data_IF_916878970313
#
_entry.id   IF_916878970313
#
_cell.length_a   1.000
_cell.length_b   1.000
_cell.length_c   1.000
_cell.angle_alpha   90.00
_cell.angle_beta   90.00
_cell.angle_gamma   90.00
#
_symmetry.space_group_name_H-M   'P 1'
#
loop_
_entity.id
_entity.type
_entity.pdbx_description
1 polymer ?
#
# COMPACT_ATOMS: atom_id res chain seq x y z
N UNK A 1 41.57 9.99 -20.50
CA UNK A 1 40.57 9.99 -21.89
C UNK A 1 39.57 10.04 -21.05
N UNK A 2 38.68 10.91 -21.33
CA UNK A 2 37.07 11.19 -20.71
C UNK A 2 36.45 10.27 -21.91
N UNK A 3 35.86 9.35 -21.53
CA UNK A 3 34.39 8.77 -22.37
C UNK A 3 33.30 9.63 -22.31
N UNK A 4 32.90 10.09 -23.26
CA UNK A 4 32.24 10.75 -23.78
C UNK A 4 30.78 9.74 -23.73
N UNK A 5 30.40 9.79 -22.32
CA UNK A 5 29.20 8.99 -22.14
C UNK A 5 27.98 9.63 -23.57
N UNK A 6 27.46 8.35 -24.46
CA UNK A 6 26.39 8.70 -25.47
C UNK A 6 25.63 8.72 -24.10
N UNK A 7 24.40 9.87 -24.79
CA UNK A 7 23.32 9.86 -23.98
C UNK A 7 22.20 8.42 -23.87
N UNK A 8 21.59 8.12 -22.60
CA UNK A 8 21.17 6.82 -22.58
C UNK A 8 19.54 6.74 -23.50
N UNK A 9 18.96 8.48 -24.31
CA UNK A 9 18.55 7.98 -25.24
C UNK A 9 18.52 9.13 -26.59
N UNK A 10 18.30 8.45 -27.15
CA UNK A 10 18.48 9.58 -28.58
C UNK A 10 17.11 9.27 -29.22
N UNK A 11 16.27 9.21 -28.51
CA UNK A 11 14.73 9.08 -29.36
C UNK A 11 13.90 9.84 -29.14
N UNK A 12 12.86 10.39 -30.32
CA UNK A 12 11.80 11.14 -30.11
C UNK A 12 10.88 10.45 -29.68
N UNK A 13 10.02 11.12 -28.77
CA UNK A 13 8.90 10.80 -28.10
C UNK A 13 8.18 10.39 -28.83
N UNK A 14 6.89 9.40 -28.80
CA UNK A 14 5.72 9.24 -29.34
C UNK A 14 5.39 10.46 -29.81
N UNK A 15 4.68 10.38 -31.08
CA UNK A 15 3.57 11.63 -32.03
C UNK A 15 3.14 12.22 -31.07
N UNK A 16 3.13 13.62 -30.56
CA UNK A 16 2.34 14.54 -29.92
C UNK A 16 2.49 14.47 -28.64
N UNK A 17 3.00 13.68 -27.89
CA UNK A 17 3.73 13.78 -26.68
C UNK A 17 4.72 14.59 -26.44
N UNK A 18 4.47 15.67 -25.25
CA UNK A 18 6.11 16.12 -25.20
C UNK A 18 6.69 15.66 -23.81
N UNK A 19 7.70 16.25 -23.56
CA UNK A 19 8.29 16.25 -22.41
C UNK A 19 7.40 16.96 -20.85
N UNK A 20 6.97 17.89 -21.07
CA UNK A 20 6.15 18.73 -20.24
C UNK A 20 4.65 17.94 -19.68
N UNK A 21 4.18 17.03 -20.59
CA UNK A 21 3.19 15.77 -19.98
C UNK A 21 3.92 15.27 -19.53
N UNK A 22 5.02 14.32 -19.77
CA UNK A 22 5.64 13.35 -18.79
C UNK A 22 5.79 13.88 -17.47
N UNK A 23 6.70 15.24 -17.49
CA UNK A 23 6.51 15.83 -16.11
C UNK A 23 5.73 16.20 -15.42
N UNK A 24 4.21 16.30 -15.94
CA UNK A 24 3.31 16.67 -15.50
C UNK A 24 2.37 15.77 -14.83
N UNK A 25 2.80 13.98 -15.43
CA UNK A 25 2.18 12.57 -14.88
C UNK A 25 3.19 12.69 -13.60
N UNK A 26 4.82 13.23 -13.79
CA UNK A 26 5.06 12.59 -12.90
C UNK A 26 5.22 13.31 -11.26
N UNK A 27 5.12 14.67 -11.42
CA UNK A 27 4.06 15.56 -10.64
C UNK A 27 2.76 15.02 -9.75
N UNK A 28 1.84 14.70 -11.01
CA UNK A 28 0.48 14.00 -10.43
C UNK A 28 0.90 12.81 -9.55
N UNK A 29 1.47 11.92 -9.87
CA UNK A 29 2.52 10.54 -9.01
C UNK A 29 3.00 10.91 -7.55
N UNK A 30 3.77 12.10 -6.89
CA UNK A 30 4.07 12.99 -6.16
C UNK A 30 3.47 13.54 -5.14
N UNK A 31 2.34 13.73 -5.88
CA UNK A 31 0.88 13.92 -4.96
C UNK A 31 0.30 12.77 -3.96
N UNK A 32 0.75 11.75 -3.97
CA UNK A 32 0.43 10.71 -3.40
C UNK A 32 0.87 11.06 -1.53
N UNK A 33 1.85 11.50 -2.11
CA UNK A 33 3.26 11.90 -0.29
C UNK A 33 2.07 12.77 0.27
N UNK A 34 1.08 13.54 -0.03
CA UNK A 34 0.10 14.74 0.56
C UNK A 34 -0.75 14.00 1.50
N UNK A 35 -1.44 12.71 1.18
CA UNK A 35 -1.75 11.77 1.47
C UNK A 35 -1.72 11.07 2.54
N UNK A 36 -1.99 11.33 4.22
CA UNK A 36 -1.70 10.82 5.11
C UNK A 36 -2.39 9.88 5.74
N UNK A 37 -1.65 8.58 6.11
CA UNK A 37 -2.44 7.63 6.66
C UNK A 37 -2.83 7.69 8.51
N UNK A 38 -3.31 7.01 8.95
CA UNK A 38 -3.76 6.66 10.33
C UNK A 38 -2.54 6.45 11.28
N UNK A 39 -1.45 5.94 10.36
CA UNK A 39 -0.27 4.73 11.06
C UNK A 39 0.53 6.43 11.30
N UNK A 40 1.03 5.63 12.43
CA UNK A 40 2.43 6.79 12.98
C UNK A 40 3.77 6.03 12.63
N UNK A 41 4.85 7.28 11.94
CA UNK A 41 6.28 6.57 11.69
C UNK A 41 7.05 6.25 12.78
N UNK A 42 7.69 5.02 13.25
CA UNK A 42 8.30 4.54 14.11
C UNK A 42 9.07 5.76 14.81
N UNK A 43 9.49 5.81 15.62
CA UNK A 43 10.28 6.73 16.81
C UNK A 43 9.90 8.24 16.44
N UNK A 44 9.09 8.46 15.84
CA UNK A 44 8.48 10.37 15.35
C UNK A 44 7.03 10.50 15.97
N UNK A 45 6.62 11.39 15.79
CA UNK A 45 5.64 12.13 15.87
C UNK A 45 4.40 12.32 14.79
N UNK A 46 5.14 11.56 13.59
CA UNK A 46 4.51 11.97 11.80
C UNK A 46 3.56 11.04 11.71
N UNK A 47 2.57 11.12 11.20
CA UNK A 47 1.75 9.84 10.68
C UNK A 47 2.08 9.30 9.18
N UNK A 48 2.33 8.44 9.11
CA UNK A 48 2.62 8.24 7.75
C UNK A 48 1.67 8.50 6.50
N UNK A 49 2.80 8.46 5.64
CA UNK A 49 1.39 9.04 4.16
C UNK A 49 1.77 7.75 3.67
N UNK A 50 0.92 7.88 1.98
CA UNK A 50 0.60 6.52 1.36
C UNK A 50 1.97 6.25 0.67
N UNK A 51 2.69 7.12 0.21
CA UNK A 51 3.94 6.64 -0.70
C UNK A 51 4.75 6.16 -0.32
N UNK A 52 5.31 6.50 0.94
CA UNK A 52 6.34 6.11 2.68
C UNK A 52 5.71 4.60 2.59
N UNK A 53 4.36 4.31 2.76
CA UNK A 53 3.60 2.89 2.87
C UNK A 53 4.40 2.10 2.05
N UNK A 54 3.77 2.63 0.44
CA UNK A 54 3.91 1.89 -0.93
C UNK A 54 4.71 1.53 -1.01
N UNK A 55 6.39 2.37 -0.61
CA UNK A 55 7.08 1.77 -0.63
C UNK A 55 7.78 0.93 0.68
N UNK A 56 7.29 0.97 1.65
CA UNK A 56 7.55 -0.07 2.40
C UNK A 56 6.65 -1.14 3.08
N UNK A 57 5.84 -1.33 2.06
CA UNK A 57 4.81 -2.62 1.04
C UNK A 57 5.54 -3.46 0.28
N UNK A 58 6.26 -2.70 -0.68
CA UNK A 58 6.85 -3.36 -1.78
C UNK A 58 8.26 -4.01 -1.01
N UNK A 59 9.08 -2.91 0.01
CA UNK A 59 10.21 -4.11 0.96
C UNK A 59 9.96 -5.18 1.14
N UNK A 60 8.71 -4.79 1.92
CA UNK A 60 8.21 -6.22 2.89
C UNK A 60 7.89 -6.84 2.31
N UNK A 61 7.19 -7.28 0.87
CA UNK A 61 6.47 -8.33 0.37
C UNK A 61 7.69 -8.57 -0.34
N UNK A 62 8.54 -7.81 -0.96
CA UNK A 62 10.17 -8.15 -1.61
C UNK A 62 10.68 -9.84 -0.62
N UNK A 63 10.74 -8.98 0.64
CA UNK A 63 11.55 -9.82 1.93
C UNK A 63 10.55 -11.00 2.08
N UNK A 64 9.38 -10.78 2.47
CA UNK A 64 8.72 -11.90 2.95
C UNK A 64 8.08 -13.20 1.78
N UNK A 65 8.62 -12.44 0.38
CA UNK A 65 8.46 -13.72 -0.80
C UNK A 65 9.60 -14.41 -0.66
N UNK A 66 11.10 -13.97 -0.22
CA UNK A 66 11.90 -14.38 -0.53
C UNK A 66 12.30 -15.41 0.97
N UNK A 67 11.56 -14.53 2.25
CA UNK A 67 12.25 -15.27 3.27
C UNK A 67 10.73 -17.04 3.34
N UNK A 68 10.18 -16.88 2.89
CA UNK A 68 8.75 -17.67 2.50
C UNK A 68 9.09 -18.74 1.47
N UNK A 69 10.26 -18.78 0.44
CA UNK A 69 10.46 -19.10 -0.91
C UNK A 69 9.35 -19.52 -1.46
N UNK A 70 8.41 -18.44 -1.62
CA UNK A 70 7.26 -17.93 -2.60
C UNK A 70 7.44 -18.14 -3.80
N UNK A 71 6.69 -18.67 -4.73
CA UNK A 71 6.65 -19.23 -6.02
C UNK A 71 5.64 -17.80 -6.59
N UNK A 72 6.10 -16.36 -6.64
CA UNK A 72 5.40 -15.50 -6.82
C UNK A 72 5.87 -14.64 -8.30
N UNK A 73 5.64 -13.66 -8.77
CA UNK A 73 6.09 -12.97 -10.26
C UNK A 73 6.58 -11.84 -9.38
N UNK A 74 7.65 -11.66 -8.67
CA UNK A 74 8.15 -10.28 -7.81
C UNK A 74 8.12 -9.08 -8.79
N UNK A 75 8.22 -8.85 -10.27
CA UNK A 75 8.12 -7.95 -10.87
C UNK A 75 6.42 -7.42 -10.74
N UNK A 76 5.63 -8.40 -10.85
CA UNK A 76 3.78 -8.13 -10.70
C UNK A 76 3.50 -7.72 -9.04
N UNK A 77 4.13 -8.36 -8.30
CA UNK A 77 4.09 -7.69 -7.11
C UNK A 77 4.50 -6.47 -6.33
N UNK A 78 5.66 -6.26 -7.14
CA UNK A 78 6.23 -4.90 -6.30
C UNK A 78 5.53 -3.67 -7.25
N UNK A 79 5.37 -4.02 -8.63
CA UNK A 79 4.43 -2.98 -9.67
C UNK A 79 3.11 -3.07 -8.30
N UNK A 80 1.95 -3.91 -8.16
CA UNK A 80 0.87 -3.98 -7.35
C UNK A 80 1.07 -2.98 -6.25
N UNK A 81 2.49 -2.99 -5.29
CA UNK A 81 2.48 -2.40 -3.88
C UNK A 81 3.13 -1.31 -4.14
N UNK A 82 3.28 -0.43 -5.64
CA UNK A 82 3.50 0.75 -5.72
C UNK A 82 2.51 1.35 -6.48
N UNK A 83 1.56 1.05 -6.76
CA UNK A 83 -0.01 1.35 -7.14
C UNK A 83 -1.12 1.11 -6.23
N UNK A 84 -0.72 0.24 -5.55
CA UNK A 84 -2.23 0.13 -4.75
C UNK A 84 -2.95 1.33 -4.11
N UNK A 85 -2.34 2.58 -3.73
CA UNK A 85 -2.94 3.22 -2.93
C UNK A 85 -2.95 4.42 -4.10
N UNK A 86 -2.18 4.89 -5.13
CA UNK A 86 -2.37 5.81 -6.09
C UNK A 86 -4.14 6.54 -6.60
N UNK A 87 -5.00 5.85 -5.90
CA UNK A 87 -6.40 6.33 -6.26
C UNK A 87 -6.44 6.94 -4.86
N UNK A 88 -5.83 6.92 -3.85
CA UNK A 88 -5.91 7.75 -2.63
C UNK A 88 -5.49 9.04 -2.99
N UNK A 89 -5.08 9.81 -3.95
CA UNK A 89 -4.39 11.45 -4.88
C UNK A 89 -5.74 11.76 -4.36
N UNK A 90 -7.06 11.17 -4.97
CA UNK A 90 -8.12 11.99 -5.15
C UNK A 90 -9.16 11.55 -4.22
N UNK A 91 -9.12 10.30 -3.86
CA UNK A 91 -10.01 9.94 -2.79
C UNK A 91 -10.04 10.52 -1.66
N UNK A 92 -8.26 10.48 -0.89
CA UNK A 92 -8.12 10.38 0.09
C UNK A 92 -7.61 8.91 1.06
N UNK A 93 -6.78 8.70 1.74
CA UNK A 93 -7.07 7.85 2.60
C UNK A 93 -8.20 7.33 3.67
N UNK A 94 -8.45 5.78 3.34
CA UNK A 94 -9.64 5.48 3.83
C UNK A 94 -9.07 4.57 5.11
N UNK A 95 -9.69 4.99 6.45
CA UNK A 95 -9.22 4.22 7.75
C UNK A 95 -9.78 2.70 7.82
N UNK A 96 -9.00 1.74 7.57
CA UNK A 96 -9.34 0.52 7.85
C UNK A 96 -10.70 -0.03 8.74
N UNK A 97 -10.97 0.66 9.43
CA UNK A 97 -11.81 0.72 10.67
C UNK A 97 -13.20 1.63 10.71
N UNK A 98 -12.94 2.37 9.53
CA UNK A 98 -14.05 3.63 9.20
C UNK A 98 -15.25 3.32 8.87
N UNK A 99 -16.57 3.28 9.42
CA UNK A 99 -18.15 2.93 8.35
C UNK A 99 -17.99 3.53 7.20
N UNK A 100 -17.48 4.19 7.00
CA UNK A 100 -17.57 4.86 5.44
C UNK A 100 -17.20 3.85 4.43
N UNK A 101 -15.87 3.08 4.82
CA UNK A 101 -15.11 2.06 3.96
C UNK A 101 -15.59 1.33 2.65
N UNK A 102 -16.78 1.00 2.62
CA UNK A 102 -17.72 0.34 1.99
C UNK A 102 -18.04 1.34 0.34
N UNK A 103 -17.44 2.43 0.30
CA UNK A 103 -17.62 3.33 -0.78
C UNK A 103 -16.34 4.18 -1.06
N UNK A 104 -15.41 4.04 -0.98
CA UNK A 104 -13.99 4.51 -0.92
C UNK A 104 -13.33 3.99 -2.21
N UNK A 105 -13.84 2.66 -2.61
CA UNK A 105 -13.23 2.23 -4.32
C UNK A 105 -13.90 2.65 -5.19
N UNK A 106 -15.33 3.41 -5.00
CA UNK A 106 -15.51 4.20 -6.06
C UNK A 106 -14.83 5.30 -6.56
N UNK A 107 -14.34 6.50 -5.56
CA UNK A 107 -13.54 7.57 -5.45
C UNK A 107 -12.19 6.96 -6.29
N UNK A 108 -11.35 6.26 -5.60
CA UNK A 108 -10.04 5.29 -5.98
C UNK A 108 -10.08 4.75 -7.69
N UNK A 109 -11.01 4.24 -7.76
CA UNK A 109 -11.42 3.50 -9.19
C UNK A 109 -11.43 5.17 -10.64
N UNK A 110 -12.20 5.89 -10.08
CA UNK A 110 -12.35 7.45 -10.33
C UNK A 110 -10.56 7.82 -10.47
N UNK A 111 -10.04 7.91 -9.53
CA UNK A 111 -8.62 8.90 -9.60
C UNK A 111 -7.52 7.78 -10.64
N UNK A 112 -7.74 6.66 -10.47
CA UNK A 112 -6.74 5.56 -11.50
C UNK A 112 -7.51 6.23 -12.61
N UNK A 113 -8.61 5.68 -13.07
CA UNK A 113 -8.80 5.99 -14.34
C UNK A 113 -8.31 7.35 -14.89
N UNK A 114 -8.34 8.96 -14.10
CA UNK A 114 -7.96 9.73 -14.17
C UNK A 114 -6.44 9.73 -14.64
N UNK A 115 -5.70 9.34 -13.74
CA UNK A 115 -4.01 8.81 -13.91
C UNK A 115 -3.74 7.83 -15.16
N UNK A 116 -4.53 7.11 -15.77
CA UNK A 116 -4.40 6.17 -16.55
C UNK A 116 -4.69 6.45 -18.01
N UNK A 117 -5.47 7.82 -18.01
CA UNK A 117 -5.86 9.22 -19.26
C UNK A 117 -4.71 10.40 -19.34
N UNK A 118 -3.96 10.03 -18.27
CA UNK A 118 -2.75 11.38 -18.28
C UNK A 118 -1.82 11.38 -19.41
N UNK A 119 -1.79 11.95 -20.31
CA UNK A 119 -0.89 12.01 -21.86
C UNK A 119 0.66 11.81 -21.25
N UNK A 120 0.96 12.36 -20.20
CA UNK A 120 2.61 11.52 -19.90
C UNK A 120 2.75 10.32 -19.16
N UNK A 121 1.66 9.69 -18.93
CA UNK A 121 1.41 8.04 -18.13
C UNK A 121 2.03 7.07 -19.07
N UNK A 122 3.28 6.76 -18.83
CA UNK A 122 4.23 5.46 -19.86
C UNK A 122 3.64 4.20 -19.50
N UNK A 123 2.81 3.85 -18.71
CA UNK A 123 2.14 2.62 -18.33
C UNK A 123 1.10 2.36 -18.85
N UNK A 124 0.77 1.57 -19.73
CA UNK A 124 -0.28 1.28 -20.36
C UNK A 124 -1.38 0.52 -19.73
N UNK A 125 -0.98 0.02 -18.86
CA UNK A 125 -1.81 -1.22 -17.82
C UNK A 125 -2.05 -0.90 -15.99
N UNK A 126 -2.09 0.38 -16.06
CA UNK A 126 -1.95 1.59 -14.89
C UNK A 126 -3.31 0.77 -14.00
N UNK A 127 -4.60 1.21 -14.51
CA UNK A 127 -5.49 0.55 -13.86
C UNK A 127 -6.04 -0.82 -14.03
N UNK A 128 -5.62 -1.97 -14.86
CA UNK A 128 -5.28 -3.15 -14.55
C UNK A 128 -4.56 -3.44 -13.54
N UNK A 129 -3.36 -2.96 -13.23
CA UNK A 129 -2.71 -4.14 -12.09
C UNK A 129 -3.10 -3.19 -11.21
N UNK A 130 -3.66 -2.36 -11.14
CA UNK A 130 -4.63 -1.44 -9.36
C UNK A 130 -5.88 -2.22 -9.70
N UNK A 131 -6.76 -2.54 -10.51
CA UNK A 131 -7.78 -3.56 -10.19
C UNK A 131 -7.65 -4.89 -9.75
N UNK A 132 -6.30 -5.42 -10.60
CA UNK A 132 -6.04 -6.81 -9.51
C UNK A 132 -5.45 -6.63 -8.37
N UNK A 133 -5.24 -6.12 -8.12
CA UNK A 133 -4.97 -5.64 -6.32
C UNK A 133 -6.52 -5.67 -5.76
N UNK A 134 -7.05 -4.82 -6.32
CA UNK A 134 -8.34 -4.47 -5.49
C UNK A 134 -9.09 -5.86 -5.49
N UNK A 135 -9.17 -6.59 -6.53
CA UNK A 135 -10.30 -7.52 -6.58
C UNK A 135 -9.54 -8.90 -7.20
N UNK A 136 -8.61 -9.08 -7.29
CA UNK A 136 -7.41 -10.03 -7.63
C UNK A 136 -7.53 -11.33 -6.82
N UNK A 137 -7.09 -12.47 -7.12
CA UNK A 137 -6.75 -13.34 -6.66
C UNK A 137 -5.46 -14.50 -6.33
N UNK A 138 -4.63 -13.69 -7.36
CA UNK A 138 -2.86 -14.43 -7.38
C UNK A 138 -2.52 -14.31 -6.39
N UNK A 139 -1.07 -14.99 -6.31
CA UNK A 139 -0.38 -15.44 -5.15
C UNK A 139 0.39 -13.73 -4.74
N UNK A 140 0.65 -13.07 -5.37
CA UNK A 140 1.08 -11.83 -5.67
C UNK A 140 -0.25 -10.67 -4.96
N UNK A 141 -1.22 -10.97 -5.33
CA UNK A 141 -2.24 -10.36 -4.70
C UNK A 141 -3.14 -10.71 -2.85
N UNK A 142 -2.54 -12.09 -3.04
CA UNK A 142 -2.44 -12.81 -1.49
C UNK A 142 -1.58 -12.19 -0.29
N UNK A 143 -0.45 -12.02 -1.07
CA UNK A 143 0.63 -11.79 -0.12
C UNK A 143 0.75 -10.20 0.18
N UNK A 144 0.18 -9.26 -1.17
CA UNK A 144 0.10 -7.96 -1.24
C UNK A 144 -0.77 -7.58 0.07
N UNK A 145 -1.97 -8.26 -0.13
CA UNK A 145 -2.98 -7.73 1.02
C UNK A 145 -2.87 -8.31 2.62
N UNK A 146 -1.91 -9.72 2.85
CA UNK A 146 -1.55 -9.93 3.96
C UNK A 146 -0.09 -9.27 4.62
N UNK A 147 0.25 -8.60 3.77
CA UNK A 147 1.47 -7.58 4.22
C UNK A 147 1.00 -6.09 4.56
N UNK A 148 -0.31 -5.73 3.71
CA UNK A 148 -0.76 -4.57 3.80
C UNK A 148 -1.42 -3.94 5.05
N UNK A 149 -1.85 -5.70 5.59
CA UNK A 149 -2.77 -5.80 6.61
C UNK A 149 -1.26 -5.65 8.21
N UNK A 150 -0.07 -6.30 7.62
CA UNK A 150 0.74 -6.54 8.95
C UNK A 150 1.03 -5.38 8.79
N UNK A 151 1.60 -4.35 7.91
CA UNK A 151 1.96 -3.12 8.55
C UNK A 151 1.72 -2.23 9.65
N UNK A 152 0.48 -1.73 9.19
CA UNK A 152 -0.55 -1.09 10.37
C UNK A 152 -0.43 -1.57 11.67
N UNK A 153 -0.44 -3.13 11.96
CA UNK A 153 -0.59 -3.65 13.09
C UNK A 153 0.75 -3.23 13.45
N UNK A 154 2.07 -3.75 12.66
CA UNK A 154 3.10 -3.68 13.65
C UNK A 154 3.69 -2.08 14.03
N UNK A 155 3.12 -1.01 13.46
CA UNK A 155 3.26 0.29 13.73
C UNK A 155 2.40 0.35 14.78
N UNK A 156 1.19 -0.12 15.17
CA UNK A 156 0.86 0.18 16.31
C UNK A 156 0.86 -0.50 17.65
N UNK A 157 1.61 -1.86 17.37
CA UNK A 157 2.53 -2.35 18.59
C UNK A 157 3.44 -1.36 18.84
N UNK A 158 4.19 -0.89 17.79
CA UNK A 158 5.67 0.01 18.29
C UNK A 158 4.67 1.04 18.60
N UNK A 159 4.07 1.61 18.70
CA UNK A 159 3.29 3.00 19.24
C UNK A 159 2.25 2.89 20.28
N UNK A 160 2.31 1.65 20.97
CA UNK A 160 1.69 1.80 22.29
C UNK A 160 -0.03 1.10 21.76
N UNK A 161 -0.12 0.63 20.78
CA UNK A 161 -1.73 1.33 20.34
C UNK A 161 -2.15 2.79 19.66
N UNK A 162 -1.30 3.98 19.87
CA UNK A 162 -1.88 4.79 19.61
C UNK A 162 -2.83 5.19 18.34
N UNK A 163 -2.44 4.12 17.57
CA UNK A 163 -3.85 4.73 16.04
C UNK A 163 -5.21 4.17 16.61
N UNK A 164 -4.81 3.16 17.54
CA UNK A 164 -6.26 1.69 18.00
C UNK A 164 -6.78 2.59 19.41
N UNK A 165 -6.31 3.12 20.03
CA UNK A 165 -6.40 4.15 21.12
C UNK A 165 -7.47 5.31 20.59
N UNK A 166 -6.69 6.15 19.65
CA UNK A 166 -7.34 7.44 19.05
C UNK A 166 -8.35 6.74 17.93
N UNK A 167 -8.72 5.82 17.94
CA UNK A 167 -9.71 5.42 16.82
C UNK A 167 -10.86 4.38 17.39
N UNK A 168 -10.54 4.09 19.14
CA UNK A 168 -11.30 3.34 19.88
C UNK A 168 -11.51 1.85 18.87
N UNK A 169 -10.33 1.57 18.62
CA UNK A 169 -10.54 0.14 18.19
C UNK A 169 -10.66 -0.73 19.04
N UNK A 170 -11.67 -1.93 19.26
CA UNK A 170 -11.79 -3.11 19.75
C UNK A 170 -10.83 -4.39 19.21
N UNK A 171 -10.41 -5.13 19.93
CA UNK A 171 -9.89 -6.48 19.36
C UNK A 171 -10.76 -7.61 19.04
N UNK A 172 -12.10 -7.53 18.52
CA UNK A 172 -12.79 -8.17 17.80
C UNK A 172 -13.24 -7.19 16.28
N UNK A 173 -12.71 -6.07 15.98
CA UNK A 173 -12.66 -5.45 14.72
C UNK A 173 -11.35 -5.97 14.00
N UNK A 174 -10.11 -5.88 14.93
CA UNK A 174 -8.73 -6.18 14.61
C UNK A 174 -8.31 -7.54 14.02
N UNK A 175 -9.34 -8.24 14.89
CA UNK A 175 -9.29 -9.97 15.03
C UNK A 175 -10.42 -10.50 13.48
N UNK A 176 -11.10 -9.67 13.53
CA UNK A 176 -12.06 -10.32 12.18
C UNK A 176 -11.25 -9.42 10.87
N UNK A 177 -10.81 -8.38 10.86
CA UNK A 177 -9.71 -7.64 9.59
C UNK A 177 -8.47 -8.87 9.06
N UNK A 178 -8.20 -9.56 10.26
CA UNK A 178 -7.18 -10.42 10.18
C UNK A 178 -7.32 -11.92 9.55
N UNK A 179 -8.29 -12.19 10.05
CA UNK A 179 -9.11 -13.70 9.94
C UNK A 179 -8.45 -14.40 8.55
N UNK A 180 -8.94 -13.59 7.26
CA UNK A 180 -8.43 -14.20 6.26
C UNK A 180 -7.18 -14.49 6.39
N UNK A 181 -5.87 -14.31 6.92
CA UNK A 181 -4.81 -14.58 6.70
C UNK A 181 -4.04 -15.97 7.37
N UNK A 182 -5.08 -16.31 8.27
CA UNK A 182 -5.00 -17.94 8.47
C UNK A 182 -5.14 -19.32 7.49
N UNK A 183 -6.26 -18.84 6.36
CA UNK A 183 -5.35 -19.76 5.37
C UNK A 183 -4.84 -19.42 4.33
N UNK A 184 -4.07 -18.32 4.73
CA UNK A 184 -2.64 -18.11 3.23
C UNK A 184 -1.72 -18.44 4.10
N UNK A 185 -1.13 -17.92 5.25
CA UNK A 185 -0.25 -17.77 5.90
C UNK A 185 -0.26 -18.04 7.43
N UNK A 186 -0.13 -18.93 8.41
CA UNK A 186 -0.83 -19.59 9.37
C UNK A 186 0.27 -19.23 10.30
N UNK A 187 1.41 -18.99 9.92
CA UNK A 187 2.49 -18.78 11.12
C UNK A 187 2.16 -17.40 11.12
N UNK A 188 1.89 -16.57 10.24
CA UNK A 188 1.70 -15.13 10.58
C UNK A 188 0.41 -14.35 11.29
N UNK A 189 -0.84 -15.10 11.23
CA UNK A 189 -1.34 -15.30 11.60
C UNK A 189 -2.02 -16.06 13.58
N UNK A 190 -0.91 -17.12 13.87
CA UNK A 190 -0.25 -17.12 14.83
C UNK A 190 0.07 -16.15 15.71
N UNK A 191 1.35 -15.65 14.99
CA UNK A 191 1.89 -14.61 15.27
C UNK A 191 0.63 -12.93 15.79
N UNK A 192 -0.02 -12.84 15.12
CA UNK A 192 -0.71 -11.56 14.86
C UNK A 192 -2.11 -11.70 16.02
N UNK A 193 -2.30 -13.15 16.26
CA UNK A 193 -3.19 -13.50 17.07
C UNK A 193 -2.76 -13.83 19.17
N UNK A 194 -1.75 -14.18 18.78
CA UNK A 194 -0.73 -13.86 19.98
C UNK A 194 -0.33 -12.21 20.74
N UNK A 195 -0.34 -11.31 19.31
CA UNK A 195 0.34 -10.10 19.50
C UNK A 195 -1.00 -9.43 20.24
N UNK A 196 -2.24 -9.90 19.38
CA UNK A 196 -3.44 -9.27 19.76
C UNK A 196 -4.03 -9.06 21.14
N UNK A 197 -3.69 -10.55 21.39
CA UNK A 197 -3.94 -10.97 23.15
C UNK A 197 -2.43 -10.14 23.98
N UNK A 198 -1.71 -9.99 23.47
CA UNK A 198 -0.79 -9.29 24.39
C UNK A 198 -1.08 -7.59 23.72
N UNK A 199 -1.41 -7.00 23.26
CA UNK A 199 -1.86 -5.70 22.98
C UNK A 199 -3.06 -5.35 24.32
N UNK A 200 -3.84 -6.38 23.97
CA UNK A 200 -5.67 -6.13 25.13
C UNK A 200 -4.38 -5.81 26.70
N UNK A 201 -3.78 -7.18 27.08
CA UNK A 201 -2.85 -6.93 28.03
C UNK A 201 -2.18 -5.78 28.78
N UNK A 202 -1.52 -5.40 27.64
CA UNK A 202 -0.90 -4.10 27.77
C UNK A 202 -2.05 -3.03 27.80
N UNK A 203 -3.22 -2.96 27.41
CA UNK A 203 -3.87 -2.11 27.36
C UNK A 203 -3.72 -1.09 26.11
N UNK A 204 -3.17 -1.21 25.38
CA UNK A 204 -3.19 -0.91 23.79
C UNK A 204 -4.56 -0.83 23.21
N UNK A 205 -5.44 -1.66 23.32
CA UNK A 205 -6.07 -2.69 22.25
C UNK A 205 -7.45 -2.63 23.25
N UNK A 206 -8.41 -2.07 23.14
CA UNK A 206 -9.82 -2.48 23.29
C UNK A 206 -10.52 -3.83 23.54
N UNK A 207 -10.58 -4.75 24.98
CA UNK A 207 -10.80 -6.35 24.75
C UNK A 207 -12.63 -5.84 24.31
N UNK A 208 -13.26 -5.12 24.77
CA UNK A 208 -14.86 -5.54 24.57
C UNK A 208 -15.22 -3.87 24.56
#
# INVERSE_FOLDING_TARGET
>A
MLTSSKPLSNQTLVSGIDVNDITHFLLELDALKRVNRRSYVTHTTRRENSAEHSWHLAMACWSIAEMFELDVDHEKLLKMALVHDLGEIDAGDTFLFASSRHAAHIEERAGIARLQAERGNGIANLAEIWEEQETGSSKETQLLRVVDRLLPFLLNLNTEGKTWAESEVKRSQVAAALAFIEGSFPTIHDWLTENIAYAVQQGWLIDS
#
